data_IF_561875434682
#
_entry.id   IF_561875434682
#
_cell.length_a   1.000
_cell.length_b   1.000
_cell.length_c   1.000
_cell.angle_alpha   90.00
_cell.angle_beta   90.00
_cell.angle_gamma   90.00
#
_symmetry.space_group_name_H-M   'P 1'
#
loop_
_entity.id
_entity.type
_entity.pdbx_description
1 polymer ?
#
# COMPACT_ATOMS: atom_id res chain seq x y z
N UNK A 1 -4.47 20.91 45.95
CA UNK A 1 -3.26 20.42 45.15
C UNK A 1 -3.87 19.79 44.36
N UNK A 2 -2.52 19.50 42.74
CA UNK A 2 -3.15 19.13 41.95
C UNK A 2 -2.75 17.49 41.87
N UNK A 3 -3.81 16.66 40.90
CA UNK A 3 -3.23 15.54 40.94
C UNK A 3 -4.29 15.38 39.86
N UNK A 4 -4.10 14.63 38.74
CA UNK A 4 -2.95 14.01 37.92
C UNK A 4 -3.25 13.49 36.45
N UNK A 5 -2.27 13.20 35.54
CA UNK A 5 -2.84 13.65 33.80
C UNK A 5 -3.60 12.27 33.53
N UNK A 6 -4.65 12.40 32.94
CA UNK A 6 -5.11 10.96 32.02
C UNK A 6 -4.76 11.60 30.85
N UNK A 7 -3.64 11.13 30.38
CA UNK A 7 -3.21 11.01 29.01
C UNK A 7 -3.95 9.83 28.44
N UNK A 8 -5.09 9.53 28.18
CA UNK A 8 -5.34 9.32 26.81
C UNK A 8 -4.87 8.82 25.66
N UNK A 9 -3.61 8.62 25.42
CA UNK A 9 -2.62 8.34 24.33
C UNK A 9 -3.01 7.17 23.98
N UNK A 10 -4.30 6.46 23.51
CA UNK A 10 -3.96 5.13 22.66
C UNK A 10 -3.51 5.03 21.62
N UNK A 11 -2.10 4.94 21.88
CA UNK A 11 -1.43 4.18 20.75
C UNK A 11 -1.76 2.90 19.85
N UNK A 12 -1.91 3.17 19.28
CA UNK A 12 -2.62 2.41 17.88
C UNK A 12 -1.51 1.42 17.84
N UNK A 13 -1.93 -0.02 18.47
CA UNK A 13 -1.04 -1.01 18.51
C UNK A 13 -0.85 -1.47 17.01
N UNK A 14 0.48 -1.55 17.00
CA UNK A 14 1.08 -2.00 15.77
C UNK A 14 1.00 -3.30 15.60
N UNK A 15 0.18 -3.56 15.16
CA UNK A 15 0.29 -5.51 15.15
C UNK A 15 -0.09 -5.47 13.79
N UNK A 16 1.11 -5.27 12.69
CA UNK A 16 1.37 -6.32 11.43
C UNK A 16 0.58 -7.05 10.93
N UNK A 17 -0.68 -6.65 10.62
CA UNK A 17 -1.65 -7.18 9.67
C UNK A 17 -1.31 -6.48 8.76
N UNK A 18 -0.76 -7.09 7.91
CA UNK A 18 -0.64 -5.97 6.33
C UNK A 18 -1.92 -6.31 5.59
N UNK A 19 -2.79 -6.07 5.65
CA UNK A 19 -4.05 -6.67 4.99
C UNK A 19 -4.17 -6.00 2.82
N UNK A 20 -3.92 -6.51 2.17
CA UNK A 20 -4.14 -6.55 1.09
C UNK A 20 -4.53 -5.16 1.16
N UNK A 21 -4.08 -4.09 0.11
CA UNK A 21 -5.05 -3.04 0.04
C UNK A 21 -5.34 -3.06 -1.57
N UNK A 22 -6.40 -1.81 -1.63
CA UNK A 22 -6.68 -2.48 -3.57
C UNK A 22 -5.96 -0.66 -4.44
N UNK A 23 -5.62 -1.37 -5.45
CA UNK A 23 -4.83 -0.26 -6.28
C UNK A 23 -5.50 0.98 -6.03
N UNK A 24 -6.66 1.50 -5.89
CA UNK A 24 -6.88 2.80 -5.71
C UNK A 24 -6.88 3.19 -4.40
N UNK A 25 -6.77 2.82 -3.32
CA UNK A 25 -5.92 3.00 -1.57
C UNK A 25 -4.43 2.81 -2.25
N UNK A 26 -3.72 2.50 -2.94
CA UNK A 26 -2.32 2.22 -3.09
C UNK A 26 -2.16 3.50 -3.74
N UNK A 27 -2.95 4.19 -4.98
CA UNK A 27 -3.21 5.15 -5.61
C UNK A 27 -3.20 6.42 -4.68
N UNK A 28 -3.72 6.67 -3.95
CA UNK A 28 -4.43 7.49 -2.80
C UNK A 28 -2.65 8.06 -2.22
N UNK A 29 -2.45 6.80 -1.48
CA UNK A 29 -0.99 7.28 -0.95
C UNK A 29 0.07 7.15 -1.49
N UNK A 30 0.49 6.77 -2.65
CA UNK A 30 1.76 7.06 -3.25
C UNK A 30 1.26 8.30 -4.25
N UNK A 31 0.08 9.01 -4.30
CA UNK A 31 0.00 10.14 -5.35
C UNK A 31 0.13 10.00 -6.40
N UNK A 32 -0.11 8.70 -7.20
CA UNK A 32 -0.44 8.32 -8.32
C UNK A 32 -1.41 8.04 -9.22
N UNK A 33 -1.71 8.71 -10.36
CA UNK A 33 -2.71 8.43 -11.33
C UNK A 33 -2.74 6.56 -11.25
N UNK A 34 -4.08 6.43 -10.94
CA UNK A 34 -4.56 5.09 -11.17
C UNK A 34 -4.32 4.17 -12.70
N UNK A 35 -4.25 5.21 -13.44
CA UNK A 35 -3.82 4.18 -15.20
C UNK A 35 -2.17 3.93 -15.00
N UNK A 36 -1.92 4.78 -14.31
CA UNK A 36 0.36 4.85 -14.30
C UNK A 36 0.42 3.73 -13.73
N UNK A 37 -0.42 3.52 -12.47
CA UNK A 37 -0.17 2.13 -11.51
C UNK A 37 -0.45 1.18 -12.33
N UNK A 38 -1.17 0.93 -13.10
CA UNK A 38 -2.44 0.33 -13.86
C UNK A 38 -1.14 -0.66 -14.76
N UNK A 39 -0.44 0.30 -15.25
CA UNK A 39 0.27 0.16 -16.39
C UNK A 39 2.12 -0.49 -15.37
N UNK A 40 2.18 -0.16 -14.57
CA UNK A 40 3.33 -0.48 -13.28
C UNK A 40 2.61 -1.57 -13.18
N UNK A 41 1.71 -2.24 -12.58
CA UNK A 41 1.16 -3.49 -12.45
C UNK A 41 1.25 -4.14 -13.42
N UNK A 42 0.69 -4.12 -14.78
CA UNK A 42 0.79 -4.94 -15.72
C UNK A 42 2.51 -5.54 -16.41
N UNK A 43 3.60 -4.13 -15.83
CA UNK A 43 4.89 -4.19 -16.25
C UNK A 43 5.74 -4.99 -14.92
N UNK A 44 5.24 -5.61 -13.97
CA UNK A 44 5.85 -6.24 -12.75
C UNK A 44 6.40 -5.32 -11.85
N UNK A 45 6.47 -3.94 -12.09
CA UNK A 45 6.99 -3.33 -11.36
C UNK A 45 6.24 -2.12 -10.30
N UNK A 46 5.35 -3.28 -9.85
CA UNK A 46 5.16 -3.00 -8.31
C UNK A 46 5.46 -4.40 -7.66
N UNK A 47 6.38 -4.30 -7.05
CA UNK A 47 6.58 -5.80 -5.88
C UNK A 47 5.18 -6.11 -5.01
N UNK A 48 4.74 -7.06 -4.96
CA UNK A 48 3.53 -7.17 -3.81
C UNK A 48 2.24 -7.18 -4.72
N UNK A 49 2.27 -7.02 -6.41
CA UNK A 49 0.85 -6.84 -6.91
C UNK A 49 0.57 -7.89 -7.15
N UNK A 50 -0.43 -8.01 -6.93
CA UNK A 50 -1.11 -9.61 -7.37
C UNK A 50 -2.55 -9.42 -8.21
N UNK A 51 -3.05 -9.91 -9.41
CA UNK A 51 -3.96 -9.65 -9.81
C UNK A 51 -5.10 -10.33 -9.50
N UNK A 52 -6.15 -10.75 -8.97
CA UNK A 52 -7.41 -11.39 -8.92
C UNK A 52 -7.57 -12.03 -9.82
N UNK A 53 -7.83 -13.65 -9.78
CA UNK A 53 -8.19 -14.12 -11.23
C UNK A 53 -9.46 -14.25 -11.76
N UNK A 54 -10.15 -13.91 -10.96
CA UNK A 54 -11.85 -13.46 -11.36
C UNK A 54 -12.10 -12.11 -11.54
N UNK A 55 -11.77 -11.94 -10.59
CA UNK A 55 -12.47 -9.99 -10.38
C UNK A 55 -11.33 -8.95 -11.39
N UNK A 56 -10.42 -9.44 -12.07
CA UNK A 56 -9.37 -8.55 -12.43
C UNK A 56 -8.83 -7.72 -12.18
N UNK A 57 -8.97 -7.23 -10.74
CA UNK A 57 -8.72 -6.20 -9.50
C UNK A 57 -7.37 -6.63 -9.20
N UNK A 58 -6.68 -5.47 -9.25
CA UNK A 58 -5.31 -5.62 -8.38
C UNK A 58 -5.61 -5.57 -6.66
N UNK A 59 -4.57 -6.20 -6.08
CA UNK A 59 -4.35 -6.19 -5.00
C UNK A 59 -2.85 -5.77 -4.48
N UNK A 60 -2.87 -5.31 -3.64
CA UNK A 60 -1.39 -4.56 -3.01
C UNK A 60 -1.02 -5.29 -2.12
N UNK A 61 -0.07 -5.90 -1.90
CA UNK A 61 -0.05 -6.65 -0.36
C UNK A 61 1.54 -5.56 0.44
N UNK A 62 1.55 -5.25 1.42
CA UNK A 62 2.15 -4.63 2.15
C UNK A 62 3.57 -5.94 2.66
N UNK A 63 5.10 -5.27 2.13
CA UNK A 63 5.45 -4.30 2.13
C UNK A 63 5.60 -3.87 0.41
N UNK A 64 4.64 -3.59 -0.15
CA UNK A 64 5.00 -3.08 -1.47
C UNK A 64 5.60 -1.55 -2.02
N UNK A 65 6.24 -1.83 -2.80
CA UNK A 65 7.64 -0.84 -3.75
C UNK A 65 7.30 -1.01 -5.26
N UNK A 66 7.22 0.48 -5.68
CA UNK A 66 7.13 0.49 -6.82
C UNK A 66 8.86 0.63 -7.02
N UNK A 67 8.88 -0.14 -7.97
CA UNK A 67 10.41 -0.42 -8.87
C UNK A 67 10.69 0.77 -10.05
N UNK A 68 11.77 1.35 -9.96
CA UNK A 68 11.60 2.51 -11.13
C UNK A 68 12.41 1.92 -12.39
N UNK A 69 11.98 2.48 -13.78
CA UNK A 69 12.65 1.71 -14.54
C UNK A 69 13.75 1.74 -14.98
N UNK A 70 14.84 1.25 -14.13
CA UNK A 70 16.24 1.54 -14.42
C UNK A 70 16.60 -0.11 -14.26
N UNK A 71 16.74 -0.88 -15.36
CA UNK A 71 17.52 -1.53 -15.57
C UNK A 71 17.41 -1.80 -17.08
N UNK A 72 18.14 -1.49 -18.36
CA UNK A 72 18.78 -1.73 -19.35
C UNK A 72 19.98 -3.15 -18.93
N UNK A 73 19.64 -4.40 -19.53
CA UNK A 73 20.58 -5.08 -19.05
C UNK A 73 21.03 -5.37 -20.77
#
# INVERSE_FOLDING_TARGET
>A
MVTAESRFNHAADQSSKCEPVSLRSFAVSTGLSLGLLRKFCNQGRIIGARKHVLTKQWWIYPPAKIVPSQLRW
#
